data_IF_527475475790
#
_entry.id   IF_527475475790
#
_cell.length_a   1.000
_cell.length_b   1.000
_cell.length_c   1.000
_cell.angle_alpha   90.00
_cell.angle_beta   90.00
_cell.angle_gamma   90.00
#
_symmetry.space_group_name_H-M   'P 1'
#
loop_
_entity.id
_entity.type
_entity.pdbx_description
1 polymer ?
#
# COMPACT_ATOMS: atom_id res chain seq x y z
N UNK A 1 8.99 -12.10 7.87
CA UNK A 1 8.20 -11.42 6.89
C UNK A 1 9.04 -10.25 6.09
N UNK A 2 8.34 -9.23 5.40
CA UNK A 2 9.11 -8.24 4.99
C UNK A 2 9.09 -6.88 5.85
N UNK A 3 10.66 -7.01 5.67
CA UNK A 3 11.39 -5.60 6.36
C UNK A 3 11.28 -4.09 5.93
N UNK A 4 12.05 -4.29 5.16
CA UNK A 4 11.94 -3.29 4.00
C UNK A 4 13.15 -1.90 4.57
N UNK A 5 13.67 -2.31 5.56
CA UNK A 5 14.47 -0.94 6.36
C UNK A 5 16.08 -1.37 6.46
N UNK A 6 16.33 -2.02 5.25
CA UNK A 6 17.38 -2.42 5.40
C UNK A 6 18.61 -2.50 6.61
N UNK A 7 18.30 -2.01 7.76
CA UNK A 7 19.58 -2.55 8.65
C UNK A 7 18.67 -4.05 9.29
N UNK A 8 19.71 -4.58 9.77
CA UNK A 8 19.18 -6.26 10.79
C UNK A 8 18.27 -5.63 11.90
N UNK A 9 17.48 -6.53 11.93
CA UNK A 9 16.25 -5.82 13.19
C UNK A 9 16.68 -5.83 14.21
N UNK A 10 16.69 -4.68 15.24
CA UNK A 10 16.60 -4.42 16.65
C UNK A 10 15.37 -4.80 17.33
N UNK A 11 15.63 -5.43 18.68
CA UNK A 11 14.79 -5.45 19.62
C UNK A 11 13.67 -6.84 19.62
N UNK A 12 14.15 -8.12 18.52
CA UNK A 12 13.38 -8.83 18.11
C UNK A 12 14.37 -10.14 18.55
N UNK A 13 13.57 -10.58 19.88
CA UNK A 13 14.24 -12.19 20.37
C UNK A 13 13.97 -12.96 18.89
N UNK A 14 13.63 -12.99 17.65
CA UNK A 14 13.13 -13.91 16.61
C UNK A 14 13.22 -13.03 15.37
N UNK A 15 13.75 -13.18 14.68
CA UNK A 15 13.51 -12.47 13.51
C UNK A 15 13.79 -13.38 11.98
N UNK A 16 12.88 -13.38 10.98
CA UNK A 16 13.15 -14.17 9.87
C UNK A 16 12.20 -13.31 8.58
N UNK A 17 13.58 -12.49 7.88
CA UNK A 17 13.44 -11.35 7.20
C UNK A 17 13.67 -11.29 5.29
N UNK A 18 12.36 -10.26 4.83
CA UNK A 18 13.03 -10.69 3.05
C UNK A 18 13.70 -9.60 2.81
N UNK A 19 14.64 -10.42 2.24
CA UNK A 19 15.80 -9.13 1.58
C UNK A 19 15.56 -8.00 0.77
N UNK A 20 15.19 -6.93 0.95
CA UNK A 20 14.58 -5.83 0.13
C UNK A 20 13.06 -6.03 0.41
N UNK A 21 12.27 -6.11 -0.89
CA UNK A 21 10.59 -6.33 -1.08
C UNK A 21 10.86 -7.79 -0.92
N UNK A 22 11.32 -8.68 -1.29
CA UNK A 22 11.11 -9.45 -1.09
C UNK A 22 10.64 -10.36 -2.71
N UNK A 23 10.61 -11.68 -2.43
CA UNK A 23 9.78 -12.70 -3.61
C UNK A 23 8.76 -13.40 -3.31
N UNK A 24 7.94 -13.48 -4.51
CA UNK A 24 6.69 -14.40 -4.36
C UNK A 24 6.81 -15.76 -4.25
N UNK A 25 7.32 -16.38 -5.22
CA UNK A 25 8.11 -17.35 -5.14
C UNK A 25 9.29 -18.19 -4.90
N UNK A 26 9.65 -19.21 -4.10
CA UNK A 26 10.82 -19.50 -3.22
C UNK A 26 11.75 -18.88 -2.90
N UNK A 27 11.05 -17.45 -1.96
CA UNK A 27 11.62 -16.75 -1.22
C UNK A 27 13.79 -16.90 -0.61
N UNK A 28 14.12 -16.18 -0.86
CA UNK A 28 15.09 -15.82 0.39
C UNK A 28 14.72 -15.13 1.73
N UNK A 29 15.71 -15.75 2.50
CA UNK A 29 15.04 -15.32 3.74
C UNK A 29 16.79 -14.97 4.64
N UNK A 30 16.67 -14.10 5.03
CA UNK A 30 17.80 -13.52 6.27
C UNK A 30 17.01 -13.42 7.46
N UNK A 31 17.89 -14.54 8.01
CA UNK A 31 18.11 -14.82 9.55
C UNK A 31 19.49 -14.18 10.41
N UNK A 32 19.44 -15.15 11.70
CA UNK A 32 21.03 -14.32 12.28
C UNK A 32 22.26 -15.67 11.96
N UNK A 33 21.70 -16.49 11.21
CA UNK A 33 22.37 -17.67 11.09
C UNK A 33 22.83 -17.23 9.22
N UNK A 34 22.02 -16.32 8.88
CA UNK A 34 22.36 -16.12 7.55
C UNK A 34 21.24 -16.43 6.54
N UNK A 35 21.41 -16.65 4.99
CA UNK A 35 20.60 -17.02 3.94
C UNK A 35 20.01 -17.77 3.49
N UNK A 36 18.94 -18.14 3.60
CA UNK A 36 18.02 -19.38 3.33
C UNK A 36 17.30 -18.97 2.39
N UNK A 37 16.94 -19.93 1.14
CA UNK A 37 16.37 -20.25 0.22
C UNK A 37 15.07 -21.01 0.58
N UNK A 38 13.99 -21.06 0.60
CA UNK A 38 12.72 -21.70 0.89
C UNK A 38 11.82 -22.20 -0.38
N UNK A 39 11.86 -23.48 -0.38
CA UNK A 39 10.44 -23.75 -1.63
C UNK A 39 9.03 -23.26 -1.14
N UNK A 40 8.15 -22.33 -1.71
CA UNK A 40 6.75 -22.18 -1.79
C UNK A 40 6.31 -21.14 -2.14
N UNK A 41 5.28 -20.69 -1.57
CA UNK A 41 4.61 -19.27 -2.23
C UNK A 41 5.17 -18.13 -0.44
N UNK A 42 5.58 -17.26 -0.76
CA UNK A 42 6.02 -16.64 0.33
C UNK A 42 4.93 -15.48 1.23
N UNK A 43 3.28 -15.83 0.93
CA UNK A 43 2.47 -15.57 1.90
C UNK A 43 2.64 -16.92 3.08
N UNK A 44 2.19 -17.92 2.17
CA UNK A 44 2.17 -19.30 3.26
C UNK A 44 3.25 -19.16 4.16
N UNK A 45 4.51 -19.24 3.57
CA UNK A 45 5.76 -19.16 3.94
C UNK A 45 5.66 -18.73 5.56
N UNK A 46 5.37 -17.38 5.09
CA UNK A 46 5.84 -16.26 6.25
C UNK A 46 4.52 -16.70 7.73
N UNK A 47 3.52 -16.66 6.91
CA UNK A 47 2.50 -17.67 7.44
C UNK A 47 3.29 -18.49 8.46
N UNK A 48 3.32 -19.94 7.96
CA UNK A 48 4.23 -21.04 8.85
C UNK A 48 5.22 -20.77 9.48
N UNK A 49 6.21 -19.81 9.24
CA UNK A 49 6.88 -19.00 10.37
C UNK A 49 6.46 -18.69 11.56
N UNK A 50 5.57 -17.96 11.27
CA UNK A 50 4.96 -17.38 12.37
C UNK A 50 3.75 -18.55 13.10
N UNK A 51 3.13 -19.43 13.19
CA UNK A 51 3.12 -20.08 13.52
C UNK A 51 3.55 -21.20 14.24
N UNK A 52 5.14 -21.83 13.01
CA UNK A 52 5.78 -22.00 13.97
C UNK A 52 6.11 -21.20 15.18
N UNK A 53 6.78 -20.30 15.80
CA UNK A 53 7.48 -19.59 16.20
C UNK A 53 6.14 -19.66 17.47
N UNK A 54 5.05 -19.43 16.89
CA UNK A 54 3.95 -19.77 18.51
C UNK A 54 3.60 -20.92 18.79
N UNK A 55 3.69 -21.85 18.09
CA UNK A 55 3.67 -23.40 18.70
C UNK A 55 4.90 -23.37 19.75
N UNK A 56 5.73 -23.58 18.78
CA UNK A 56 7.41 -23.47 20.01
C UNK A 56 7.37 -22.80 21.14
N UNK A 57 6.54 -22.14 21.41
CA UNK A 57 6.50 -21.13 23.06
C UNK A 57 5.02 -21.57 23.82
N UNK A 58 4.48 -22.63 23.40
CA UNK A 58 3.04 -22.77 23.26
C UNK A 58 3.31 -22.85 25.53
N UNK A 59 4.35 -23.55 25.79
CA UNK A 59 4.89 -24.00 27.40
C UNK A 59 5.61 -22.41 27.95
N UNK A 60 5.73 -21.26 26.93
CA UNK A 60 6.43 -20.20 27.81
C UNK A 60 4.80 -19.26 28.33
N UNK A 61 5.63 -18.77 29.68
CA UNK A 61 4.50 -17.94 30.30
C UNK A 61 5.05 -16.68 30.17
N UNK A 62 6.13 -15.75 29.21
CA UNK A 62 6.44 -14.91 28.54
C UNK A 62 5.49 -14.09 27.57
N UNK A 63 4.68 -13.05 27.99
CA UNK A 63 3.71 -12.26 26.98
C UNK A 63 4.29 -12.37 25.75
N UNK A 64 3.93 -12.20 24.46
CA UNK A 64 4.48 -11.85 23.08
C UNK A 64 3.76 -10.92 22.39
N UNK A 65 4.98 -10.22 21.10
CA UNK A 65 4.53 -9.39 20.07
C UNK A 65 4.84 -10.12 18.95
N UNK A 66 4.11 -10.31 18.08
CA UNK A 66 4.57 -11.28 16.84
C UNK A 66 3.87 -10.06 15.01
N UNK A 67 5.05 -9.66 14.70
CA UNK A 67 4.85 -8.83 13.55
C UNK A 67 4.78 -9.93 12.25
N UNK A 68 3.95 -10.30 11.89
CA UNK A 68 3.65 -11.61 10.76
C UNK A 68 3.08 -10.44 9.22
N UNK A 69 4.52 -9.86 9.03
CA UNK A 69 4.60 -8.97 7.58
C UNK A 69 4.62 -9.51 6.53
N UNK A 70 3.58 -9.17 5.73
CA UNK A 70 3.71 -10.36 4.35
C UNK A 70 4.18 -9.72 3.28
N UNK A 71 4.48 -9.82 2.21
CA UNK A 71 4.75 -9.24 1.16
C UNK A 71 3.37 -8.89 -0.22
N UNK A 72 2.50 -9.55 0.04
CA UNK A 72 0.88 -9.69 -0.53
C UNK A 72 0.46 -8.12 -0.54
N UNK A 73 -0.09 -8.01 -1.64
CA UNK A 73 -0.46 -7.34 -2.65
C UNK A 73 0.42 -6.49 -3.25
N UNK A 74 1.82 -6.58 -2.95
CA UNK A 74 2.66 -5.85 -3.80
C UNK A 74 3.08 -5.96 -5.37
N UNK A 75 2.94 -5.68 -5.72
CA UNK A 75 3.89 -5.42 -7.54
C UNK A 75 4.44 -6.67 -7.37
N UNK A 76 4.90 -7.39 -8.55
CA UNK A 76 3.82 -7.95 -9.56
C UNK A 76 3.30 -8.53 -9.21
N UNK A 77 2.20 -8.64 -8.56
CA UNK A 77 0.78 -9.18 -8.16
C UNK A 77 0.96 -10.73 -8.54
N UNK A 78 1.61 -11.69 -8.03
CA UNK A 78 2.06 -13.31 -8.47
C UNK A 78 1.10 -13.94 -7.22
N UNK A 79 -0.45 -14.39 -7.48
CA UNK A 79 -1.06 -14.85 -6.50
C UNK A 79 -0.75 -16.72 -6.15
N UNK A 80 -0.90 -17.12 -5.71
CA UNK A 80 -0.07 -18.35 -4.94
C UNK A 80 -1.31 -19.37 -6.24
N UNK A 81 -0.10 -20.51 -6.14
CA UNK A 81 -0.78 -21.49 -7.83
C UNK A 81 -2.58 -21.82 -7.44
N UNK A 82 -2.66 -22.05 -6.65
CA UNK A 82 -4.44 -22.37 -6.05
C UNK A 82 -5.70 -21.61 -6.38
N UNK A 83 -5.10 -20.05 -6.43
CA UNK A 83 -5.67 -19.12 -7.33
C UNK A 83 -5.23 -18.37 -8.15
N UNK A 84 -4.90 -19.01 -9.06
CA UNK A 84 -4.59 -18.88 -10.74
C UNK A 84 -5.98 -18.58 -11.31
N UNK A 85 -7.23 -19.64 -10.95
CA UNK A 85 -8.31 -19.24 -11.98
C UNK A 85 -9.48 -18.72 -11.29
N UNK A 86 -9.21 -18.53 -9.49
CA UNK A 86 -9.89 -17.61 -9.01
C UNK A 86 -10.11 -16.09 -9.94
N UNK A 87 -11.58 -15.53 -9.83
CA UNK A 87 -12.17 -13.98 -10.62
C UNK A 87 -11.63 -14.36 -12.37
N UNK A 88 -11.79 -15.53 -12.78
CA UNK A 88 -11.45 -15.56 -14.16
C UNK A 88 -12.56 -15.29 -14.89
N UNK A 89 -13.66 -15.96 -14.31
CA UNK A 89 -15.55 -15.49 -14.81
C UNK A 89 -15.82 -14.37 -14.11
N UNK A 90 -15.61 -13.87 -13.65
CA UNK A 90 -16.15 -12.20 -12.74
C UNK A 90 -15.19 -11.42 -13.30
N UNK A 91 -16.29 -10.40 -14.05
CA UNK A 91 -15.93 -9.26 -14.58
C UNK A 91 -15.85 -8.29 -12.95
N UNK A 92 -14.66 -7.91 -13.18
CA UNK A 92 -14.69 -6.95 -11.68
C UNK A 92 -15.13 -5.58 -12.07
N UNK A 93 -15.55 -4.72 -11.27
CA UNK A 93 -16.14 -3.30 -11.45
C UNK A 93 -14.87 -2.16 -11.82
N UNK A 94 -15.39 -1.32 -12.74
CA UNK A 94 -14.63 -0.56 -13.36
C UNK A 94 -14.26 0.87 -12.35
N UNK A 95 -13.36 1.32 -11.81
CA UNK A 95 -13.44 2.81 -10.95
C UNK A 95 -14.47 3.77 -12.08
N UNK A 96 -15.17 4.42 -11.74
CA UNK A 96 -15.65 5.60 -12.17
C UNK A 96 -14.54 6.80 -13.21
N UNK A 97 -13.05 6.84 -12.15
CA UNK A 97 -12.03 7.56 -12.87
C UNK A 97 -11.12 7.19 -13.61
N UNK A 98 -11.27 5.52 -13.86
CA UNK A 98 -10.47 4.79 -14.70
C UNK A 98 -9.82 5.19 -15.68
N UNK A 99 -10.64 6.19 -16.32
CA UNK A 99 -10.37 7.01 -17.47
C UNK A 99 -10.41 8.77 -17.14
N UNK A 100 -9.62 9.14 -15.72
CA UNK A 100 -9.10 10.18 -15.90
C UNK A 100 -8.36 10.47 -16.31
N UNK A 101 -8.06 11.89 -16.23
CA UNK A 101 -7.11 12.63 -17.44
C UNK A 101 -6.60 14.18 -16.12
N UNK A 102 -7.09 13.90 -15.07
CA UNK A 102 -6.31 14.96 -14.06
C UNK A 102 -6.72 16.40 -14.76
N UNK A 103 -7.46 17.21 -15.42
CA UNK A 103 -7.60 18.13 -16.08
C UNK A 103 -7.57 19.40 -14.99
N UNK A 104 -8.32 19.13 -14.02
CA UNK A 104 -8.42 19.80 -13.09
C UNK A 104 -7.43 20.08 -11.30
N UNK A 105 -6.74 18.85 -11.65
CA UNK A 105 -5.61 18.83 -10.38
C UNK A 105 -4.20 19.27 -10.95
N UNK A 106 -3.48 19.52 -10.23
CA UNK A 106 -2.15 19.94 -10.22
C UNK A 106 -0.96 19.41 -11.26
N UNK A 107 -0.38 19.99 -12.08
CA UNK A 107 0.54 19.17 -13.16
C UNK A 107 1.34 17.99 -12.95
N UNK A 108 1.57 17.58 -11.51
CA UNK A 108 2.54 16.72 -10.98
C UNK A 108 1.68 15.25 -11.26
N UNK A 109 -0.03 15.65 -11.25
CA UNK A 109 -1.23 14.17 -11.93
C UNK A 109 -0.67 13.51 -13.17
N UNK A 110 -0.38 14.25 -14.25
CA UNK A 110 -0.17 14.51 -15.47
C UNK A 110 1.29 14.02 -15.82
N UNK A 111 2.55 14.30 -14.87
CA UNK A 111 3.66 13.54 -14.89
C UNK A 111 4.14 12.61 -14.02
N UNK A 112 3.11 11.59 -13.83
CA UNK A 112 3.47 10.44 -12.76
C UNK A 112 3.90 9.46 -13.91
N UNK A 113 4.20 7.91 -13.43
CA UNK A 113 4.36 6.78 -14.10
C UNK A 113 3.93 5.67 -13.47
N UNK A 114 2.86 6.09 -13.20
CA UNK A 114 1.87 4.89 -12.47
C UNK A 114 0.59 4.44 -13.17
N UNK A 115 0.21 5.03 -14.70
CA UNK A 115 -1.11 4.37 -14.92
C UNK A 115 -1.20 3.26 -15.62
N UNK A 116 -2.70 2.74 -15.22
CA UNK A 116 -3.12 1.18 -15.85
C UNK A 116 -2.43 1.19 -17.46
N UNK A 117 -2.76 2.36 -18.06
CA UNK A 117 -2.85 2.58 -19.76
C UNK A 117 -1.53 2.69 -19.83
N UNK A 118 -0.58 3.55 -19.71
CA UNK A 118 0.92 4.12 -19.88
C UNK A 118 1.74 3.20 -19.20
N UNK A 119 1.80 2.53 -18.29
CA UNK A 119 2.81 2.40 -17.29
C UNK A 119 2.67 0.76 -17.04
N UNK A 120 2.02 -0.18 -16.86
CA UNK A 120 1.75 -1.33 -16.77
C UNK A 120 2.67 -2.21 -17.85
N UNK A 121 3.58 -2.92 -17.56
CA UNK A 121 4.31 -3.70 -18.43
C UNK A 121 3.40 -5.06 -18.83
N UNK A 122 2.58 -5.11 -19.73
CA UNK A 122 2.11 -6.27 -20.41
C UNK A 122 2.96 -7.64 -19.86
N UNK A 123 4.33 -7.59 -20.82
CA UNK A 123 4.68 -9.15 -20.10
C UNK A 123 5.08 -9.46 -18.75
N UNK A 124 5.92 -8.19 -18.20
CA UNK A 124 6.45 -8.76 -16.64
C UNK A 124 5.65 -8.07 -15.64
N UNK A 125 4.79 -7.34 -15.63
CA UNK A 125 3.39 -6.87 -14.97
C UNK A 125 1.99 -8.10 -15.11
N UNK A 126 1.69 -7.83 -16.19
CA UNK A 126 0.29 -8.68 -16.34
C UNK A 126 0.49 -10.14 -17.02
N UNK A 127 1.79 -10.47 -17.18
CA UNK A 127 1.85 -11.90 -17.39
C UNK A 127 1.30 -12.33 -18.68
N UNK A 128 0.96 -11.48 -19.63
CA UNK A 128 0.75 -11.54 -20.98
C UNK A 128 1.60 -11.67 -22.01
N UNK A 129 1.15 -12.60 -23.22
CA UNK A 129 2.54 -12.24 -24.32
C UNK A 129 2.60 -11.02 -24.93
N UNK A 130 3.86 -10.31 -25.70
CA UNK A 130 3.85 -9.27 -26.38
C UNK A 130 2.59 -9.55 -27.53
N UNK A 131 1.70 -8.50 -27.62
CA UNK A 131 1.13 -7.81 -28.61
C UNK A 131 0.92 -6.62 -29.04
N UNK A 132 0.36 -6.15 -30.91
CA UNK A 132 0.48 -5.12 -31.55
C UNK A 132 1.91 -4.55 -31.47
N UNK A 133 2.72 -4.71 -31.61
CA UNK A 133 3.97 -4.72 -31.65
C UNK A 133 5.00 -3.95 -29.95
N UNK A 134 3.82 -4.38 -28.93
CA UNK A 134 4.55 -4.40 -28.17
C UNK A 134 5.78 -4.96 -27.80
N UNK A 135 7.30 -4.08 -27.55
CA UNK A 135 8.58 -4.09 -26.53
C UNK A 135 8.69 -4.07 -25.11
N UNK A 136 8.52 -5.20 -24.58
CA UNK A 136 8.63 -5.06 -23.17
C UNK A 136 9.98 -4.64 -22.38
N UNK A 137 10.71 -3.72 -23.14
CA UNK A 137 11.78 -3.09 -22.45
C UNK A 137 11.95 -1.96 -23.25
N UNK A 138 11.11 -1.16 -23.74
CA UNK A 138 11.23 0.02 -24.33
C UNK A 138 9.95 1.17 -23.64
N UNK A 139 9.52 0.35 -22.50
CA UNK A 139 8.52 1.41 -21.30
C UNK A 139 9.30 2.24 -20.37
N UNK A 140 8.04 3.63 -20.57
CA UNK A 140 8.69 4.87 -19.60
C UNK A 140 8.97 3.97 -18.36
N UNK A 141 8.18 3.06 -17.42
CA UNK A 141 8.49 2.46 -16.41
C UNK A 141 8.71 0.65 -16.30
N UNK A 142 10.13 0.14 -16.18
CA UNK A 142 10.29 -0.76 -16.50
C UNK A 142 10.70 -2.03 -14.89
N UNK A 143 9.75 -2.84 -14.79
CA UNK A 143 9.88 -3.47 -13.73
C UNK A 143 10.36 -4.60 -14.06
N UNK A 144 11.00 -5.48 -13.79
CA UNK A 144 11.58 -6.79 -14.35
C UNK A 144 11.30 -7.79 -13.05
N UNK A 145 10.92 -7.33 -11.71
CA UNK A 145 10.88 -7.92 -10.39
C UNK A 145 9.85 -9.17 -10.79
N UNK A 146 8.76 -9.20 -11.08
CA UNK A 146 8.11 -10.56 -11.67
C UNK A 146 8.90 -11.53 -12.55
N UNK A 147 9.21 -10.96 -13.98
CA UNK A 147 10.24 -12.23 -14.62
C UNK A 147 11.35 -12.60 -13.74
N UNK A 148 11.63 -11.99 -12.90
CA UNK A 148 12.80 -12.33 -12.29
C UNK A 148 12.60 -13.63 -11.15
N UNK A 149 11.34 -13.47 -10.99
CA UNK A 149 10.72 -14.19 -9.85
C UNK A 149 9.99 -15.71 -10.51
N UNK A 150 9.55 -15.17 -11.73
CA UNK A 150 9.45 -16.46 -12.86
C UNK A 150 10.39 -17.73 -12.85
N UNK A 151 11.45 -17.11 -12.67
CA UNK A 151 13.21 -17.79 -12.89
C UNK A 151 13.40 -18.21 -11.43
N UNK A 152 12.86 -18.18 -10.23
CA UNK A 152 13.13 -18.96 -9.50
C UNK A 152 12.01 -20.39 -9.03
N UNK A 153 11.00 -19.70 -9.38
CA UNK A 153 10.04 -21.53 -9.33
C UNK A 153 10.33 -22.50 -9.92
N UNK A 154 10.24 -23.56 -8.97
CA UNK A 154 10.45 -24.95 -9.85
C UNK A 154 10.02 -25.09 -11.41
N UNK A 155 10.24 -26.06 -12.36
CA UNK A 155 9.49 -26.86 -13.41
C UNK A 155 8.10 -26.74 -12.91
N UNK A 156 7.81 -27.80 -11.83
CA UNK A 156 6.37 -27.80 -12.13
C UNK A 156 5.44 -26.11 -11.34
N UNK A 157 6.09 -25.70 -10.76
CA UNK A 157 4.87 -24.50 -10.26
C UNK A 157 5.42 -23.62 -11.68
N UNK A 158 6.46 -23.74 -12.55
CA UNK A 158 6.36 -22.68 -13.66
C UNK A 158 5.38 -23.51 -14.95
N UNK A 159 5.11 -24.51 -14.47
CA UNK A 159 4.08 -25.37 -15.71
C UNK A 159 2.78 -24.63 -15.04
N UNK A 160 2.81 -24.89 -13.66
CA UNK A 160 0.95 -24.69 -13.21
C UNK A 160 1.02 -23.14 -13.62
N UNK A 161 1.89 -22.11 -13.41
CA UNK A 161 1.80 -21.04 -13.57
C UNK A 161 1.26 -20.65 -15.33
N UNK A 162 2.39 -21.47 -16.28
CA UNK A 162 1.86 -21.39 -17.61
C UNK A 162 0.74 -21.36 -18.13
N UNK A 163 0.44 -22.85 -17.18
CA UNK A 163 -0.75 -23.39 -17.49
C UNK A 163 -2.55 -22.29 -16.85
N UNK A 164 -2.40 -21.83 -15.82
CA UNK A 164 -2.83 -20.53 -15.24
C UNK A 164 -3.30 -19.41 -16.16
N UNK A 165 -2.40 -19.06 -16.96
CA UNK A 165 -2.66 -17.79 -17.85
C UNK A 165 -2.77 -18.23 -19.44
N UNK A 166 -2.82 -19.50 -20.00
CA UNK A 166 -2.19 -19.96 -21.20
C UNK A 166 -3.73 -19.22 -22.22
N UNK A 167 -5.04 -19.92 -21.57
CA UNK A 167 -6.10 -19.66 -22.67
C UNK A 167 -6.37 -18.11 -22.27
N UNK A 168 -6.42 -17.16 -21.39
CA UNK A 168 -6.64 -15.78 -21.53
C UNK A 168 -5.27 -15.19 -22.67
N UNK A 169 -4.43 -15.53 -22.12
CA UNK A 169 -2.75 -15.57 -22.87
C UNK A 169 -3.49 -15.29 -24.92
N UNK A 170 -3.71 -16.62 -24.78
CA UNK A 170 -4.59 -17.27 -26.17
C UNK A 170 -5.25 -16.41 -26.65
N UNK A 171 -6.58 -15.76 -26.20
CA UNK A 171 -7.53 -15.07 -26.15
C UNK A 171 -7.25 -13.60 -26.53
N UNK A 172 -5.82 -12.75 -25.73
CA UNK A 172 -5.77 -11.68 -25.67
C UNK A 172 -4.73 -11.55 -27.30
N UNK A 173 -4.52 -12.51 -27.76
CA UNK A 173 -3.78 -12.56 -28.93
C UNK A 173 -4.63 -12.85 -29.83
N UNK A 174 -5.12 -13.68 -30.13
CA UNK A 174 -6.63 -13.66 -30.96
C UNK A 174 -7.87 -12.35 -30.69
N UNK A 175 -7.76 -11.69 -29.81
CA UNK A 175 -8.92 -10.52 -29.83
C UNK A 175 -8.23 -9.18 -30.58
N UNK A 176 -7.08 -9.26 -30.23
CA UNK A 176 -6.37 -8.02 -31.36
C UNK A 176 -6.80 -6.68 -30.19
N UNK A 177 -7.26 -6.60 -29.26
CA UNK A 177 -7.61 -5.58 -28.39
C UNK A 177 -6.50 -4.00 -28.50
N UNK A 178 -7.07 -2.78 -29.38
CA UNK A 178 -6.78 -1.68 -28.97
C UNK A 178 -7.40 -0.44 -28.21
N UNK A 179 -6.89 0.57 -27.96
CA UNK A 179 -7.32 1.87 -27.19
C UNK A 179 -7.90 1.22 -25.96
N UNK A 180 -9.32 2.47 -25.34
CA UNK A 180 -10.29 2.04 -24.23
C UNK A 180 -10.06 0.34 -24.15
N UNK A 181 -10.63 -0.56 -25.06
CA UNK A 181 -10.85 -2.43 -24.64
C UNK A 181 -9.70 -2.51 -24.63
N UNK A 182 -8.21 -2.07 -25.05
CA UNK A 182 -7.28 -2.81 -24.28
C UNK A 182 -6.96 -2.56 -23.07
N UNK A 183 -6.66 -0.70 -22.23
CA UNK A 183 -7.25 -0.70 -21.10
C UNK A 183 -7.94 -1.42 -19.93
N UNK A 184 -9.00 -1.67 -20.44
CA UNK A 184 -10.13 -2.59 -19.74
C UNK A 184 -9.14 -3.66 -19.39
N UNK A 185 -8.76 -4.36 -20.60
CA UNK A 185 -7.92 -5.74 -20.37
C UNK A 185 -6.93 -5.81 -19.48
N UNK A 186 -6.18 -4.79 -19.26
CA UNK A 186 -4.92 -4.17 -18.74
C UNK A 186 -5.59 -4.11 -17.47
N UNK A 187 -6.53 -3.56 -17.33
CA UNK A 187 -7.52 -3.47 -15.65
C UNK A 187 -7.71 -4.75 -15.25
N UNK A 188 -8.64 -4.93 -16.03
CA UNK A 188 -9.18 -6.64 -15.58
C UNK A 188 -7.76 -7.46 -15.11
N UNK A 189 -6.95 -7.86 -15.63
CA UNK A 189 -5.64 -8.37 -15.55
C UNK A 189 -5.06 -7.89 -14.29
N UNK A 190 -4.78 -6.82 -14.06
CA UNK A 190 -4.45 -6.54 -13.05
C UNK A 190 -4.88 -6.68 -11.28
N UNK A 191 -6.18 -6.00 -11.65
CA UNK A 191 -7.10 -6.25 -10.52
C UNK A 191 -7.72 -7.67 -9.55
N UNK A 192 -7.76 -8.63 -10.89
CA UNK A 192 -7.67 -9.98 -10.64
C UNK A 192 -6.18 -10.50 -10.15
N UNK A 193 -5.36 -10.54 -10.70
CA UNK A 193 -4.49 -10.60 -9.98
C UNK A 193 -3.66 -10.08 -8.64
N UNK A 194 -3.88 -9.12 -8.24
CA UNK A 194 -4.42 -8.09 -6.93
C UNK A 194 -5.16 -8.83 -6.19
N UNK A 195 -6.25 -9.12 -6.59
CA UNK A 195 -7.35 -9.65 -5.40
C UNK A 195 -6.78 -11.14 -5.29
N UNK A 196 -6.18 -11.57 -6.12
CA UNK A 196 -6.25 -13.18 -6.06
C UNK A 196 -5.09 -13.07 -4.85
N UNK A 197 -3.86 -12.55 -4.95
CA UNK A 197 -3.09 -11.89 -3.94
C UNK A 197 -3.67 -11.95 -2.82
N UNK A 198 -4.57 -10.78 -3.03
CA UNK A 198 -5.38 -10.67 -1.54
C UNK A 198 -6.06 -11.92 -0.78
N UNK A 199 -6.52 -13.04 -1.33
CA UNK A 199 -7.17 -14.03 -1.11
C UNK A 199 -6.12 -15.21 0.01
N UNK A 200 -4.66 -14.69 -0.68
CA UNK A 200 -4.09 -15.24 0.33
C UNK A 200 -3.81 -15.05 1.63
N UNK A 201 -3.60 -13.64 1.56
CA UNK A 201 -3.61 -13.29 2.80
C UNK A 201 -4.28 -13.32 3.72
N UNK A 202 -5.75 -13.12 2.85
CA UNK A 202 -7.02 -13.32 3.63
C UNK A 202 -6.86 -15.22 4.76
N UNK A 203 -6.63 -15.86 4.04
CA UNK A 203 -6.46 -17.45 4.07
C UNK A 203 -5.39 -17.32 5.07
N UNK A 204 -4.42 -16.73 4.83
CA UNK A 204 -3.06 -16.45 6.36
C UNK A 204 -3.56 -16.08 7.37
N UNK A 205 -4.60 -15.15 7.51
CA UNK A 205 -5.11 -13.97 8.97
C UNK A 205 -5.96 -15.28 9.20
N UNK A 206 -6.45 -16.17 8.28
CA UNK A 206 -8.24 -17.11 8.87
C UNK A 206 -7.16 -18.38 9.83
N UNK A 207 -5.82 -18.85 9.19
CA UNK A 207 -5.27 -19.59 9.79
C UNK A 207 -4.44 -19.21 11.22
N UNK A 208 -4.21 -17.96 11.13
CA UNK A 208 -3.42 -17.85 12.16
C UNK A 208 -4.83 -17.44 13.49
N UNK A 209 -5.69 -16.99 13.01
CA UNK A 209 -7.09 -16.74 14.23
C UNK A 209 -7.36 -17.97 14.49
N UNK A 210 -7.78 -19.49 13.59
CA UNK A 210 -7.66 -20.76 14.01
C UNK A 210 -6.93 -21.20 15.04
N UNK A 211 -5.67 -20.85 14.55
CA UNK A 211 -4.63 -20.78 15.71
C UNK A 211 -4.69 -20.50 17.37
N UNK A 212 -4.94 -19.40 16.96
CA UNK A 212 -5.25 -18.64 18.43
C UNK A 212 -6.37 -19.37 18.88
N UNK A 213 -7.29 -19.63 18.52
CA UNK A 213 -8.71 -20.10 18.93
C UNK A 213 -8.35 -21.70 19.56
N UNK A 214 -8.30 -22.07 18.63
CA UNK A 214 -7.40 -23.97 19.27
C UNK A 214 -6.47 -23.82 20.12
N UNK A 215 -5.54 -23.01 20.47
CA UNK A 215 -4.42 -22.82 21.54
C UNK A 215 -4.93 -22.29 22.65
N UNK A 216 -6.16 -21.64 22.99
CA UNK A 216 -6.89 -20.97 23.95
C UNK A 216 -6.14 -19.97 24.04
N UNK A 217 -5.35 -18.95 23.27
CA UNK A 217 -5.00 -17.49 22.90
C UNK A 217 -4.97 -16.19 22.87
N UNK A 218 -6.56 -17.14 22.02
CA UNK A 218 -7.65 -16.45 21.18
C UNK A 218 -8.15 -14.46 22.51
N UNK A 219 -8.50 -15.42 23.66
CA UNK A 219 -8.80 -14.36 24.85
C UNK A 219 -8.01 -13.32 25.16
N UNK A 220 -6.47 -13.55 25.31
CA UNK A 220 -5.66 -12.95 25.52
C UNK A 220 -4.70 -12.39 24.83
N UNK A 221 -5.16 -12.31 23.13
CA UNK A 221 -4.26 -12.05 22.53
C UNK A 221 -5.04 -10.58 21.87
N UNK A 222 -4.49 -9.61 21.47
CA UNK A 222 -4.78 -8.36 20.41
C UNK A 222 -4.24 -8.84 19.25
N UNK A 223 -5.28 -8.32 18.50
CA UNK A 223 -5.20 -9.08 16.79
C UNK A 223 -5.26 -7.15 16.61
N UNK A 224 -4.22 -6.83 15.43
CA UNK A 224 -4.40 -5.94 14.79
C UNK A 224 -4.05 -6.03 13.65
N UNK A 225 -4.72 -5.71 11.96
CA UNK A 225 -4.86 -5.87 10.62
C UNK A 225 -4.63 -4.44 10.24
N UNK A 226 -3.13 -4.42 9.47
CA UNK A 226 -3.48 -3.49 8.83
C UNK A 226 -2.61 -3.46 7.54
N UNK A 227 -2.72 -2.44 6.60
CA UNK A 227 -1.54 -2.45 5.39
C UNK A 227 -0.20 -1.31 5.75
N UNK A 228 0.81 -1.46 4.87
CA UNK A 228 2.04 0.11 5.11
C UNK A 228 1.36 1.19 4.69
N UNK A 229 0.58 0.96 3.64
CA UNK A 229 -0.41 1.99 2.88
C UNK A 229 -1.71 1.91 2.40
N UNK A 230 -2.33 2.51 1.65
CA UNK A 230 -3.57 2.07 0.77
C UNK A 230 -2.44 2.00 -0.59
N UNK A 231 -3.75 1.71 -1.57
CA UNK A 231 -3.21 1.64 -2.97
C UNK A 231 -4.14 1.96 -4.14
N UNK A 232 -3.92 2.57 -5.42
CA UNK A 232 -4.77 2.73 -6.50
C UNK A 232 -5.50 1.17 -6.96
N UNK A 233 -6.47 1.15 -7.09
CA UNK A 233 -7.19 -0.26 -7.74
C UNK A 233 -7.63 0.13 -9.21
N UNK A 234 -7.08 1.21 -9.62
CA UNK A 234 -7.41 1.60 -11.24
C UNK A 234 -8.14 3.05 -10.82
N UNK A 235 -8.52 3.14 -9.90
CA UNK A 235 -8.90 4.87 -9.50
C UNK A 235 -8.15 5.85 -10.20
N UNK A 236 -8.44 6.97 -10.73
CA UNK A 236 -7.71 7.88 -11.63
C UNK A 236 -6.82 7.33 -12.78
N UNK A 237 -7.42 5.83 -13.17
CA UNK A 237 -6.32 5.17 -13.89
C UNK A 237 -4.95 4.76 -13.34
N UNK A 238 -5.03 4.44 -11.89
CA UNK A 238 -3.61 4.19 -11.57
C UNK A 238 -3.21 3.01 -10.55
N UNK A 239 -2.37 2.51 -10.66
CA UNK A 239 -1.85 1.34 -9.94
C UNK A 239 -1.09 2.36 -8.80
N UNK A 240 -0.52 1.19 -7.95
CA UNK A 240 1.04 1.99 -6.66
C UNK A 240 0.28 2.96 -5.94
N UNK A 241 0.83 3.93 -4.93
CA UNK A 241 0.72 4.65 -4.19
C UNK A 241 1.02 6.26 -4.24
N UNK A 242 2.13 6.80 -3.19
CA UNK A 242 3.00 7.69 -2.93
C UNK A 242 2.09 9.04 -2.76
N UNK A 243 1.05 9.27 -3.28
CA UNK A 243 0.38 10.25 -3.53
C UNK A 243 -0.70 10.63 -2.35
N UNK A 244 -0.97 11.70 -1.54
CA UNK A 244 -2.14 12.09 -0.22
C UNK A 244 -3.50 11.87 -0.40
N UNK A 245 -4.05 11.46 -2.09
CA UNK A 245 -4.97 11.08 -2.41
C UNK A 245 -5.80 9.65 -1.62
N UNK A 246 -6.92 9.73 -1.11
CA UNK A 246 -7.54 8.51 -0.28
C UNK A 246 -6.90 7.47 -0.21
N UNK A 247 -6.87 6.87 -1.69
CA UNK A 247 -6.62 5.48 -1.82
C UNK A 247 -5.36 4.88 -1.55
N UNK A 248 -4.30 5.90 -1.42
CA UNK A 248 -3.30 5.87 -0.97
C UNK A 248 -2.69 5.93 0.20
N UNK A 249 -3.58 7.26 1.00
CA UNK A 249 -3.33 7.54 1.73
C UNK A 249 -3.84 6.56 3.04
N UNK A 250 -5.11 6.10 2.50
CA UNK A 250 -6.03 5.82 3.69
C UNK A 250 -5.47 3.94 3.91
N UNK A 251 -4.89 3.51 5.09
CA UNK A 251 -4.71 2.37 5.25
C UNK A 251 -5.99 2.09 6.07
N UNK A 252 -6.59 0.08 5.58
CA UNK A 252 -7.15 -0.08 6.43
C UNK A 252 -6.55 -0.01 8.12
N UNK A 253 -6.99 -0.34 9.12
CA UNK A 253 -6.69 -0.72 10.38
C UNK A 253 -7.84 -1.40 11.66
N UNK A 254 -8.11 -2.61 11.66
CA UNK A 254 -8.71 -3.80 11.93
C UNK A 254 -8.15 -4.04 13.05
N UNK A 255 -8.98 -3.94 14.82
CA UNK A 255 -8.43 -4.26 15.92
C UNK A 255 -9.79 -4.78 16.27
N UNK A 256 -8.83 -6.27 17.42
CA UNK A 256 -9.40 -7.01 18.15
C UNK A 256 -9.20 -7.13 19.42
N UNK A 257 -9.91 -6.56 20.47
CA UNK A 257 -9.33 -6.56 21.54
C UNK A 257 -10.31 -7.33 22.61
N UNK A 258 -10.18 -8.59 22.86
CA UNK A 258 -11.53 -9.29 23.57
C UNK A 258 -11.56 -8.36 25.07
N UNK A 259 -12.49 -8.85 26.15
CA UNK A 259 -12.98 -7.40 26.90
C UNK A 259 -12.70 -6.44 26.82
N UNK A 260 -12.17 -5.77 26.26
CA UNK A 260 -11.82 -4.54 25.77
C UNK A 260 -12.97 -3.27 24.58
N UNK A 261 -12.47 -4.17 23.62
CA UNK A 261 -13.26 -3.40 22.43
C UNK A 261 -14.88 -4.01 22.03
N UNK A 262 -15.45 -3.36 21.93
CA UNK A 262 -16.83 -4.12 21.52
C UNK A 262 -16.61 -4.24 20.74
N UNK A 263 -17.47 -5.47 20.51
CA UNK A 263 -17.26 -6.20 18.65
C UNK A 263 -18.37 -5.27 17.79
N UNK A 264 -18.02 -4.97 16.34
CA UNK A 264 -18.97 -4.41 15.64
C UNK A 264 -18.68 -2.64 15.60
N UNK A 265 -17.83 -2.20 16.48
CA UNK A 265 -17.62 -0.71 16.63
C UNK A 265 -16.83 -0.33 15.43
N UNK A 266 -16.99 0.99 14.97
CA UNK A 266 -16.74 1.90 14.28
C UNK A 266 -16.05 3.06 14.66
N UNK A 267 -15.16 3.70 14.01
CA UNK A 267 -14.14 5.01 14.75
C UNK A 267 -14.16 5.76 13.67
N UNK A 268 -14.33 6.76 14.01
CA UNK A 268 -14.26 7.50 12.39
C UNK A 268 -12.94 9.00 13.00
N UNK A 269 -12.30 8.82 14.32
CA UNK A 269 -11.36 9.89 14.39
C UNK A 269 -10.40 9.46 13.71
N UNK A 270 -9.68 10.60 13.32
CA UNK A 270 -8.19 10.91 12.72
C UNK A 270 -7.13 10.26 12.85
N UNK A 271 -6.58 8.97 12.89
CA UNK A 271 -5.85 7.96 13.26
C UNK A 271 -4.58 7.99 12.41
N UNK A 272 -3.23 7.99 12.53
CA UNK A 272 -1.97 7.38 12.03
C UNK A 272 -1.54 6.33 12.27
N UNK A 273 -0.38 6.21 11.51
CA UNK A 273 0.81 5.08 11.82
C UNK A 273 1.36 5.08 13.09
N UNK A 274 1.76 6.51 13.15
CA UNK A 274 2.43 6.82 14.43
C UNK A 274 1.91 6.66 15.66
N UNK A 275 0.84 6.13 15.66
CA UNK A 275 -0.05 6.17 16.60
C UNK A 275 0.25 4.49 17.07
N UNK A 276 0.52 3.83 16.22
CA UNK A 276 0.43 2.22 16.25
C UNK A 276 1.79 2.26 17.73
N UNK A 277 2.97 2.60 17.72
CA UNK A 277 3.53 2.30 19.02
C UNK A 277 3.26 2.66 20.31
N UNK A 278 3.19 3.93 20.40
CA UNK A 278 2.19 4.35 21.60
C UNK A 278 0.99 3.28 22.60
N UNK A 279 0.41 2.53 21.05
CA UNK A 279 -0.53 2.10 21.41
C UNK A 279 0.15 0.72 22.15
N UNK A 280 1.00 0.49 21.25
CA UNK A 280 1.70 -1.32 21.94
C UNK A 280 2.38 -0.90 23.38
N UNK A 281 2.87 -0.18 23.58
CA UNK A 281 3.62 0.66 24.98
C UNK A 281 2.37 0.83 26.48
N UNK A 282 1.25 1.27 26.08
CA UNK A 282 0.46 1.81 26.70
C UNK A 282 -0.27 0.18 27.15
N UNK A 283 -0.95 -0.54 26.14
CA UNK A 283 -1.27 -1.84 26.54
C UNK A 283 -0.46 -2.62 27.24
N UNK A 284 1.13 -2.59 26.90
CA UNK A 284 2.05 -3.59 27.53
C UNK A 284 2.16 -2.89 29.24
N UNK A 285 2.04 -1.53 29.25
CA UNK A 285 2.18 -0.87 30.83
C UNK A 285 3.55 -0.53 30.26
N UNK A 286 4.03 -0.28 29.60
CA UNK A 286 5.02 0.55 29.37
C UNK A 286 5.10 2.13 29.37
N UNK A 287 6.12 3.02 30.23
CA UNK A 287 6.05 4.22 29.94
C UNK A 287 6.17 4.69 28.52
N UNK A 288 5.57 5.44 27.66
CA UNK A 288 5.42 5.92 26.42
C UNK A 288 6.63 6.94 26.54
N UNK A 289 7.87 6.95 26.05
CA UNK A 289 8.84 8.27 25.70
C UNK A 289 8.28 9.64 25.17
N UNK A 290 8.72 10.54 25.98
CA UNK A 290 7.97 11.74 25.37
C UNK A 290 8.91 12.23 24.06
N UNK A 291 9.32 11.68 23.34
CA UNK A 291 9.91 12.44 22.09
C UNK A 291 9.29 11.43 20.87
N UNK A 292 8.10 10.49 21.21
CA UNK A 292 7.53 9.90 20.10
C UNK A 292 6.11 10.74 19.91
N UNK A 293 5.71 10.99 18.83
CA UNK A 293 4.65 12.18 18.13
C UNK A 293 3.60 11.43 18.04
N UNK A 294 2.86 10.39 17.66
CA UNK A 294 1.60 9.58 17.79
C UNK A 294 0.97 9.91 19.35
N UNK A 295 -0.07 9.09 18.97
CA UNK A 295 -1.30 9.05 20.47
C UNK A 295 -1.21 7.86 20.06
N UNK A 296 -1.65 7.14 21.40
CA UNK A 296 -2.18 6.08 22.04
C UNK A 296 -3.68 6.03 21.82
N UNK A 297 -3.82 4.46 20.89
CA UNK A 297 -5.49 4.33 20.35
C UNK A 297 -6.61 3.60 22.03
N UNK A 298 -5.69 3.48 22.65
CA UNK A 298 -5.88 2.75 23.41
C UNK A 298 -7.50 3.55 24.23
N UNK A 299 -7.66 4.98 24.68
CA UNK A 299 -9.07 5.18 24.43
C UNK A 299 -10.11 4.58 23.59
N UNK A 300 -9.48 5.52 22.54
CA UNK A 300 -10.54 5.21 21.50
C UNK A 300 -10.90 3.29 21.32
N UNK A 301 -10.24 2.82 21.65
CA UNK A 301 -10.46 1.04 21.32
C UNK A 301 -11.02 0.80 22.63
N UNK A 302 -11.42 1.37 23.92
CA UNK A 302 -12.23 1.37 25.10
C UNK A 302 -13.67 1.71 24.96
N UNK A 303 -13.93 2.73 23.70
CA UNK A 303 -14.76 3.28 23.14
C UNK A 303 -15.38 4.45 24.11
N UNK A 304 -13.80 5.05 24.27
CA UNK A 304 -14.26 7.05 25.02
C UNK A 304 -14.02 7.72 23.64
N UNK A 305 -14.42 8.68 24.08
CA UNK A 305 -14.54 10.01 23.65
C UNK A 305 -13.23 11.06 24.24
N UNK A 306 -12.58 10.31 24.19
CA UNK A 306 -11.10 11.81 24.97
C UNK A 306 -10.93 13.01 23.38
N UNK A 307 -10.03 14.03 23.95
CA UNK A 307 -9.84 15.12 23.04
C UNK A 307 -9.36 14.73 22.24
N UNK A 308 -9.39 14.46 20.68
CA UNK A 308 -8.52 14.05 19.66
C UNK A 308 -8.10 15.30 18.73
N UNK A 309 -7.59 14.75 17.88
CA UNK A 309 -6.84 15.93 16.63
C UNK A 309 -7.90 15.81 15.72
N UNK A 310 -7.70 17.26 14.77
CA UNK A 310 -8.55 17.93 13.79
C UNK A 310 -8.09 17.81 12.91
N UNK A 311 -7.04 16.86 12.86
CA UNK A 311 -6.17 17.44 11.63
C UNK A 311 -5.09 16.42 11.42
N UNK A 312 -4.36 15.39 10.09
CA UNK A 312 -3.37 14.86 9.53
C UNK A 312 -2.76 15.41 9.23
N UNK A 313 -1.16 15.62 9.39
CA UNK A 313 -0.17 15.69 8.08
C UNK A 313 0.52 14.42 7.78
N UNK A 314 1.09 15.03 6.30
CA UNK A 314 1.90 14.51 5.79
C UNK A 314 2.70 14.84 4.65
N UNK A 315 3.65 14.06 4.90
CA UNK A 315 5.04 14.10 2.91
C UNK A 315 5.76 13.08 2.83
N UNK A 316 5.49 13.65 1.56
CA UNK A 316 6.30 12.69 0.67
C UNK A 316 7.16 13.03 0.11
N UNK A 317 8.86 12.30 0.01
CA UNK A 317 9.76 12.38 -0.60
C UNK A 317 10.51 12.18 -1.46
N UNK A 318 9.79 10.84 -2.43
CA UNK A 318 10.66 9.97 -3.20
C UNK A 318 10.68 10.86 -4.25
N UNK A 319 11.14 11.58 -4.84
CA UNK A 319 11.52 12.27 -6.52
C UNK A 319 12.73 13.17 -6.20
N UNK A 320 13.27 13.12 -7.84
CA UNK A 320 12.50 12.15 -8.80
C UNK A 320 13.01 10.70 -8.52
N UNK A 321 12.18 9.12 -8.70
CA UNK A 321 12.50 8.16 -7.99
C UNK A 321 11.16 7.47 -9.04
N UNK A 322 11.29 6.07 -8.84
CA UNK A 322 10.30 4.92 -9.59
C UNK A 322 8.75 5.83 -9.43
N UNK A 323 8.05 5.89 -10.60
CA UNK A 323 6.75 6.52 -10.64
C UNK A 323 6.69 8.00 -10.70
N UNK A 324 7.56 8.74 -10.64
CA UNK A 324 7.51 10.06 -10.66
C UNK A 324 6.94 10.62 -10.25
N UNK A 325 6.09 10.27 -9.17
CA UNK A 325 5.35 11.23 -8.27
C UNK A 325 5.83 12.45 -7.60
N UNK A 326 5.75 14.02 -7.62
CA UNK A 326 5.90 14.71 -6.94
C UNK A 326 6.46 15.05 -5.42
N UNK A 327 7.59 15.93 -4.74
CA UNK A 327 7.23 15.57 -3.64
C UNK A 327 6.45 16.66 -3.10
N UNK A 328 5.41 16.29 -2.12
CA UNK A 328 4.21 17.10 -1.17
C UNK A 328 4.41 16.94 -0.07
N UNK A 329 3.78 17.95 0.54
CA UNK A 329 3.53 17.84 2.20
C UNK A 329 2.27 18.11 2.18
N UNK A 330 1.19 18.03 3.37
CA UNK A 330 -0.42 18.41 3.05
C UNK A 330 -0.90 18.06 4.90
N UNK A 331 -2.50 18.84 4.48
CA UNK A 331 -2.84 18.59 5.84
C UNK A 331 -4.23 17.99 5.82
N UNK A 332 -4.92 16.82 5.90
CA UNK A 332 -5.58 16.13 5.69
C UNK A 332 -6.87 16.43 7.07
N UNK A 333 -8.13 16.71 7.11
CA UNK A 333 -9.03 16.83 8.20
C UNK A 333 -10.39 16.05 8.16
N UNK A 334 -11.19 15.84 8.73
CA UNK A 334 -12.14 15.64 8.76
C UNK A 334 -13.07 15.35 7.03
N UNK A 335 -12.99 16.84 7.10
CA UNK A 335 -13.62 17.42 5.04
C UNK A 335 -13.18 17.77 4.17
N UNK A 336 -12.10 18.19 4.73
CA UNK A 336 -11.10 19.04 3.50
C UNK A 336 -9.74 18.52 3.21
N UNK A 337 -8.51 18.64 2.23
CA UNK A 337 -7.29 17.88 2.04
C UNK A 337 -7.00 19.58 1.28
N UNK A 338 -5.88 19.77 1.68
CA UNK A 338 -4.56 20.59 1.34
C UNK A 338 -3.26 20.51 0.84
N UNK A 339 -2.69 20.15 -0.20
CA UNK A 339 -1.83 19.31 -0.74
C UNK A 339 -0.46 20.62 -1.67
N UNK A 340 0.61 20.79 -1.03
CA UNK A 340 1.19 21.84 -1.75
C UNK A 340 2.31 20.62 -2.51
N UNK A 341 2.54 20.96 -4.09
CA UNK A 341 3.48 20.25 -4.65
C UNK A 341 4.50 21.17 -4.82
N UNK A 342 5.66 21.28 -3.78
CA UNK A 342 6.42 22.20 -3.26
C UNK A 342 7.65 22.53 -4.51
N UNK A 343 8.01 21.54 -4.77
CA UNK A 343 9.53 21.89 -5.99
C UNK A 343 8.65 22.67 -7.12
N UNK A 344 7.43 22.09 -7.33
CA UNK A 344 6.61 22.90 -8.47
C UNK A 344 5.36 24.40 -8.12
N UNK A 345 5.46 24.62 -6.75
CA UNK A 345 4.79 26.31 -6.47
C UNK A 345 3.29 25.77 -6.81
N UNK A 346 2.88 24.46 -7.05
CA UNK A 346 1.55 24.05 -7.16
C UNK A 346 0.72 23.56 -5.64
N UNK A 347 -0.35 24.37 -5.55
CA UNK A 347 -1.30 23.37 -4.58
C UNK A 347 -2.72 22.40 -4.91
N UNK A 348 -2.98 21.91 -4.16
CA UNK A 348 -4.87 21.42 -4.32
C UNK A 348 -5.58 21.64 -3.45
N UNK A 349 -6.29 22.27 -3.39
CA UNK A 349 -7.79 21.99 -2.23
C UNK A 349 -9.14 20.96 -2.72
N UNK A 350 -9.41 20.04 -1.51
CA UNK A 350 -10.34 19.46 -2.09
C UNK A 350 -11.20 19.56 -0.77
N UNK A 351 -12.66 19.83 -1.05
CA UNK A 351 -14.26 19.31 -0.21
C UNK A 351 -13.98 17.74 -0.40
N UNK A 352 -14.09 16.46 0.62
CA UNK A 352 -14.00 15.42 0.88
C UNK A 352 -15.31 14.94 0.52
N UNK A 353 -16.22 15.51 1.58
CA UNK A 353 -17.75 15.56 1.54
C UNK A 353 -18.53 15.45 0.34
N UNK A 354 -17.72 16.55 -0.41
CA UNK A 354 -18.70 16.93 -2.37
C UNK A 354 -18.20 16.15 -3.34
N UNK A 355 -16.93 15.87 -2.89
CA UNK A 355 -15.67 15.62 -4.02
C UNK A 355 -14.93 14.09 -3.52
N UNK A 356 -15.59 13.34 -3.06
CA UNK A 356 -14.48 12.17 -1.96
C UNK A 356 -13.48 11.29 -3.52
N UNK A 357 -13.71 11.64 -4.40
CA UNK A 357 -12.52 10.97 -5.43
C UNK A 357 -11.75 11.90 -5.72
N UNK A 358 -11.41 12.95 -5.00
CA UNK A 358 -10.66 14.55 -5.18
C UNK A 358 -10.34 14.88 -6.71
N UNK A 359 -11.43 14.87 -7.98
CA UNK A 359 -11.45 15.10 -8.87
C UNK A 359 -11.31 16.79 -9.40
N UNK A 360 -11.99 17.52 -8.27
CA UNK A 360 -11.90 18.59 -8.11
C UNK A 360 -11.21 20.03 -7.39
N UNK A 361 -10.33 20.14 -8.23
CA UNK A 361 -9.57 21.24 -7.52
C UNK A 361 -9.76 22.56 -7.19
N UNK A 362 -10.26 22.70 -5.45
CA UNK A 362 -10.48 24.32 -5.27
C UNK A 362 -9.60 24.95 -5.04
N UNK A 363 -8.65 24.68 -5.08
CA UNK A 363 -7.30 25.86 -4.75
C UNK A 363 -7.20 27.44 -5.85
N UNK A 364 -7.59 28.59 -4.80
CA UNK A 364 -7.30 29.47 -5.57
C UNK A 364 -9.76 29.85 -6.31
N UNK A 365 -10.11 29.34 -5.52
CA UNK A 365 -11.46 29.97 -6.02
C UNK A 365 -11.66 30.72 -4.84
N UNK A 366 -12.71 32.07 -4.97
CA UNK A 366 -12.51 33.02 -4.51
C UNK A 366 -13.33 32.57 -2.74
N UNK A 367 -14.42 31.59 -3.75
CA UNK A 367 -15.38 30.87 -2.28
C UNK A 367 -14.49 30.56 -1.27
N UNK A 368 -13.25 29.29 -1.11
CA UNK A 368 -12.71 28.72 -0.38
C UNK A 368 -11.17 29.73 0.18
N UNK A 369 -11.30 30.92 -0.04
CA UNK A 369 -10.20 31.86 0.44
C UNK A 369 -9.73 31.56 1.86
N UNK A 370 -10.97 32.17 3.05
CA UNK A 370 -10.82 31.69 4.46
C UNK A 370 -10.26 30.14 4.75
N UNK A 371 -11.09 29.40 4.27
CA UNK A 371 -10.76 28.11 4.37
C UNK A 371 -9.96 27.64 3.83
N UNK A 372 -8.88 28.09 2.93
CA UNK A 372 -7.26 27.67 2.70
C UNK A 372 -6.26 28.40 3.40
N UNK A 373 -6.65 30.07 3.90
CA UNK A 373 -5.93 30.43 4.85
C UNK A 373 -5.78 29.79 6.30
N UNK A 374 -6.99 29.50 6.88
CA UNK A 374 -7.01 28.31 8.22
C UNK A 374 -6.00 27.17 7.97
N UNK A 375 -6.43 26.56 7.01
CA UNK A 375 -6.08 25.05 6.49
C UNK A 375 -4.47 25.62 6.21
N UNK A 376 -3.68 26.39 5.54
CA UNK A 376 -2.35 26.83 5.50
C UNK A 376 -1.38 26.92 6.99
N UNK A 377 -2.60 27.82 8.00
CA UNK A 377 -2.22 28.24 9.16
C UNK A 377 -2.04 26.59 10.11
N UNK A 378 -2.98 25.74 10.07
CA UNK A 378 -3.31 24.85 10.53
C UNK A 378 -1.93 23.44 10.08
N UNK A 379 -1.72 23.35 8.66
CA UNK A 379 -0.73 22.96 8.01
C UNK A 379 0.84 23.72 9.05
N UNK A 380 0.97 24.55 8.79
CA UNK A 380 2.32 25.32 9.86
C UNK A 380 2.30 24.72 10.92
N UNK A 381 1.10 25.04 12.07
CA UNK A 381 0.97 24.09 13.21
C UNK A 381 1.57 22.92 13.12
N UNK A 382 0.76 22.31 12.54
CA UNK A 382 1.54 20.44 12.14
C UNK A 382 2.66 20.41 12.05
N UNK A 383 3.61 21.45 10.86
CA UNK A 383 4.77 20.95 10.61
C UNK A 383 5.53 21.47 11.69
N UNK A 384 5.46 22.32 12.41
CA UNK A 384 6.17 23.09 13.93
C UNK A 384 5.96 22.11 14.93
N UNK A 385 4.55 21.46 15.46
CA UNK A 385 4.46 20.63 16.63
C UNK A 385 5.39 18.82 15.63
N UNK A 386 5.39 18.69 14.50
CA UNK A 386 6.05 17.44 14.34
C UNK A 386 7.83 17.73 13.62
N UNK A 387 8.23 19.26 13.99
CA UNK A 387 9.51 19.30 14.09
C UNK A 387 10.20 19.10 12.10
N UNK A 388 9.42 19.76 11.26
CA UNK A 388 9.67 19.51 9.91
C UNK A 388 9.99 20.38 9.54
N UNK A 389 11.60 20.37 9.91
CA UNK A 389 11.94 21.29 9.53
C UNK A 389 12.75 21.18 7.54
N UNK A 390 12.54 19.99 7.08
CA UNK A 390 13.15 19.74 5.55
C UNK A 390 12.81 21.27 4.81
N UNK A 391 13.88 21.14 3.46
CA UNK A 391 13.91 21.62 2.50
C UNK A 391 12.94 21.54 1.77
N UNK A 392 12.15 22.93 1.58
CA UNK A 392 10.68 22.65 0.84
C UNK A 392 10.85 23.85 -0.50
N UNK A 393 11.63 23.80 -0.67
CA UNK A 393 11.91 25.26 -1.83
C UNK A 393 11.54 24.74 -3.40
N UNK A 394 11.04 26.04 -3.81
CA UNK A 394 10.81 25.99 -5.32
C UNK A 394 11.97 25.59 -5.90
N UNK A 395 11.87 24.63 -7.21
CA UNK A 395 12.97 24.29 -8.33
C UNK A 395 13.28 25.48 -8.83
N UNK A 396 13.87 25.94 -9.83
CA UNK A 396 14.15 27.00 -11.03
C UNK A 396 13.15 26.32 -12.02
N UNK A 397 12.64 27.23 -12.63
CA UNK A 397 11.65 27.30 -14.09
C UNK A 397 12.41 25.96 -15.20
N UNK A 398 13.29 25.82 -15.34
CA UNK A 398 14.31 25.18 -15.92
C UNK A 398 14.85 23.64 -15.76
N UNK A 399 14.27 23.17 -14.10
CA UNK A 399 14.67 22.13 -13.36
C UNK A 399 13.56 21.68 -13.98
N UNK A 400 12.09 22.27 -13.23
CA UNK A 400 10.80 22.12 -13.28
C UNK A 400 9.72 21.36 -15.01
N UNK A 401 10.56 22.51 -15.98
CA UNK A 401 10.62 21.99 -16.94
C UNK A 401 11.03 20.71 -17.82
N UNK A 402 12.15 20.33 -17.52
CA UNK A 402 12.86 19.09 -17.19
C UNK A 402 11.76 17.82 -16.77
N UNK A 403 11.30 17.84 -16.09
CA UNK A 403 10.31 17.22 -15.07
C UNK A 403 8.86 17.61 -15.48
N UNK A 404 8.55 18.40 -16.40
CA UNK A 404 6.96 19.33 -17.24
C UNK A 404 6.90 18.38 -18.28
N UNK A 405 7.90 17.85 -18.99
CA UNK A 405 7.45 17.48 -20.17
C UNK A 405 6.66 16.78 -21.06
N UNK A 406 5.67 17.61 -21.67
CA UNK A 406 4.15 16.88 -22.24
C UNK A 406 4.93 15.64 -22.98
N UNK A 407 5.23 14.46 -22.35
CA UNK A 407 5.44 13.55 -23.16
C UNK A 407 4.63 12.62 -23.50
N UNK A 408 4.65 12.60 -24.87
CA UNK A 408 3.90 12.46 -25.57
C UNK A 408 3.49 10.90 -25.71
#
# INVERSE_FOLDING_TARGET
GKWHLSSDPQGFDHWQILPGQGQYYNPDFKTVEGRKRIDGHCTDLVTDMALDWLKNREDSDKPFMLMCQHKAPHRTWMPALRHLSLYNDSKIPEPPTLFDRWKDNASPARHQEMEVDGHLNIVYDLFGPPVNGWDPNKGRSVDKSGFRNLMKMTPAQLAAWKAGFSDQNAKLVRDGLTGKKFVRWKYQRYIRNYLRCVKGVDESVGRLMEYLKSSGLEKNTIVIYSSDQGFYLGDHGWYDKRWMYDESMKMPLIVRWPGVTRPGSINTELVQNLDYAETFLEVAGVKVPDDMQGRSLVPLLKGESPRWRDSLYYHYFEFPSYHMVAKHYGIRTSRYKLIRFYQFDEWELYDLKKDPDELKNLYGKPKYADTIAELKQELENLRTRYRDNSDVSVMPAEWQKKYRVDRN
#
